data_IF_588856121748
#
_entry.id   IF_588856121748
#
_cell.length_a   1.000
_cell.length_b   1.000
_cell.length_c   1.000
_cell.angle_alpha   90.00
_cell.angle_beta   90.00
_cell.angle_gamma   90.00
#
_symmetry.space_group_name_H-M   'P 1'
#
loop_
_entity.id
_entity.type
_entity.pdbx_description
1 polymer ?
#
# COMPACT_ATOMS: atom_id res chain seq x y z
N UNK A 1 14.71 10.63 -25.82
CA UNK A 1 13.83 10.73 -25.88
C UNK A 1 13.81 10.62 -24.65
N UNK A 2 12.75 11.68 -23.94
CA UNK A 2 12.41 12.02 -22.54
C UNK A 2 11.24 10.89 -22.02
N UNK A 3 11.05 10.13 -21.02
CA UNK A 3 10.70 8.66 -20.29
C UNK A 3 9.81 9.26 -19.11
N UNK A 4 8.68 9.10 -18.75
CA UNK A 4 7.92 9.41 -17.61
C UNK A 4 7.38 8.78 -16.70
N UNK A 5 6.97 8.33 -15.78
CA UNK A 5 5.99 8.00 -15.03
C UNK A 5 5.10 9.19 -14.86
N UNK A 6 3.73 8.36 -14.53
CA UNK A 6 2.55 9.30 -14.79
C UNK A 6 2.02 10.06 -13.21
N UNK A 7 1.76 8.85 -12.37
CA UNK A 7 1.01 9.29 -10.96
C UNK A 7 2.09 9.36 -10.36
N UNK A 8 2.07 10.78 -9.60
CA UNK A 8 2.88 11.49 -8.62
C UNK A 8 4.09 11.93 -9.37
N UNK A 9 4.34 11.77 -10.17
CA UNK A 9 5.17 12.17 -11.71
C UNK A 9 5.05 13.29 -12.20
N UNK A 10 4.21 13.67 -13.55
CA UNK A 10 3.63 13.76 -13.86
C UNK A 10 2.24 14.76 -13.45
N UNK A 11 1.58 13.98 -12.98
CA UNK A 11 0.03 14.40 -12.25
C UNK A 11 0.27 14.42 -10.53
N UNK A 12 0.30 15.11 -9.82
CA UNK A 12 0.31 15.07 -8.42
C UNK A 12 -0.65 14.82 -7.68
N UNK A 13 -0.68 13.52 -7.66
CA UNK A 13 -1.82 12.49 -7.32
C UNK A 13 -1.56 11.75 -7.81
N UNK A 14 -2.59 10.30 -7.82
CA UNK A 14 -2.79 8.71 -7.69
C UNK A 14 -4.36 9.36 -8.84
N UNK A 15 -3.89 9.01 -10.28
CA UNK A 15 -5.57 9.19 -11.35
C UNK A 15 -6.08 8.28 -11.41
N UNK A 16 -5.86 6.93 -10.80
CA UNK A 16 -6.80 5.86 -10.84
C UNK A 16 -7.66 5.82 -9.53
N UNK A 17 -7.11 6.37 -8.55
CA UNK A 17 -7.52 6.58 -7.11
C UNK A 17 -8.65 7.96 -7.06
N UNK A 18 -7.82 9.03 -7.27
CA UNK A 18 -8.49 10.26 -7.41
C UNK A 18 -10.00 10.05 -8.73
N UNK A 19 -9.65 9.35 -9.63
CA UNK A 19 -10.56 8.62 -10.22
C UNK A 19 -12.21 8.01 -10.10
N UNK A 20 -11.38 7.15 -9.07
CA UNK A 20 -12.55 6.33 -8.04
C UNK A 20 -13.41 7.50 -7.30
N UNK A 21 -12.68 8.25 -6.41
CA UNK A 21 -13.16 8.97 -5.83
C UNK A 21 -14.33 10.03 -6.45
N UNK A 22 -14.07 10.69 -7.71
CA UNK A 22 -14.88 11.14 -8.26
C UNK A 22 -15.94 10.63 -8.65
N UNK A 23 -15.98 9.02 -9.40
CA UNK A 23 -17.11 8.41 -9.90
C UNK A 23 -17.72 7.93 -8.55
N UNK A 24 -17.22 7.61 -7.30
CA UNK A 24 -17.71 7.24 -6.24
C UNK A 24 -18.91 8.77 -5.89
N UNK A 25 -18.47 10.04 -5.80
CA UNK A 25 -19.39 10.75 -5.38
C UNK A 25 -20.47 11.43 -6.49
N UNK A 26 -20.42 10.83 -8.10
CA UNK A 26 -21.34 10.94 -8.96
C UNK A 26 -22.07 9.69 -8.83
N UNK A 27 -21.20 8.62 -8.77
CA UNK A 27 -22.07 7.22 -8.62
C UNK A 27 -22.43 6.54 -7.78
N UNK A 28 -23.15 7.11 -6.66
CA UNK A 28 -23.38 6.09 -5.14
C UNK A 28 -23.47 4.66 -5.05
N UNK A 29 -23.95 3.89 -6.21
CA UNK A 29 -24.24 2.52 -6.53
C UNK A 29 -22.78 1.77 -6.16
N UNK A 30 -21.68 2.58 -6.72
CA UNK A 30 -19.87 2.25 -6.36
C UNK A 30 -20.38 1.73 -4.51
N UNK A 31 -20.46 2.05 -3.75
CA UNK A 31 -20.56 2.45 -2.39
C UNK A 31 -20.82 0.59 -2.38
N UNK A 32 -21.70 0.34 -2.68
CA UNK A 32 -22.14 -1.02 -2.51
C UNK A 32 -21.16 -1.99 -2.65
N UNK A 33 -20.00 -2.21 -3.59
CA UNK A 33 -18.31 -2.34 -4.28
C UNK A 33 -17.81 -2.64 -3.15
N UNK A 34 -17.65 -0.91 -1.61
CA UNK A 34 -16.53 -1.45 -0.55
C UNK A 34 -16.59 -2.27 0.14
N UNK A 35 -17.16 -3.36 0.21
CA UNK A 35 -17.38 -4.30 1.24
C UNK A 35 -16.52 -5.23 0.99
N UNK A 36 -16.77 -5.81 -0.74
CA UNK A 36 -16.18 -6.83 -1.48
C UNK A 36 -14.84 -6.31 -1.99
N UNK A 37 -14.15 -5.00 -2.32
CA UNK A 37 -13.02 -4.37 -2.43
C UNK A 37 -12.02 -4.64 -0.92
N UNK A 38 -13.01 -4.26 0.09
CA UNK A 38 -12.09 -4.75 1.13
C UNK A 38 -11.79 -5.52 1.65
N UNK A 39 -12.42 -6.72 1.26
CA UNK A 39 -12.41 -8.15 1.53
C UNK A 39 -11.10 -8.39 0.43
N UNK A 40 -11.17 -8.14 -0.67
CA UNK A 40 -9.90 -8.37 -1.78
C UNK A 40 -8.88 -7.25 -0.85
N UNK A 41 -8.73 -6.58 -0.46
CA UNK A 41 -7.95 -6.19 -0.16
C UNK A 41 -6.95 -6.59 1.31
N UNK A 42 -7.98 -7.08 1.61
CA UNK A 42 -7.76 -8.30 3.04
C UNK A 42 -6.97 -9.55 2.27
N UNK A 43 -6.89 -10.24 1.38
CA UNK A 43 -6.72 -11.48 0.77
C UNK A 43 -5.83 -10.86 -0.21
N UNK A 44 -5.08 -9.56 -0.84
CA UNK A 44 -4.13 -8.87 -1.65
C UNK A 44 -3.54 -8.91 -0.09
N UNK A 45 -3.21 -8.48 1.10
CA UNK A 45 -2.36 -7.98 2.50
C UNK A 45 -1.78 -9.44 2.62
N UNK A 46 -2.82 -10.63 2.65
CA UNK A 46 -2.15 -11.99 3.02
C UNK A 46 -1.51 -12.55 2.06
N UNK A 47 -1.35 -11.69 1.16
CA UNK A 47 -0.61 -12.24 -0.27
C UNK A 47 -1.39 -14.03 -1.06
N UNK A 48 -2.76 -13.43 -1.03
CA UNK A 48 -3.87 -15.05 -1.75
C UNK A 48 -3.85 -14.12 -2.87
N UNK A 49 -4.09 -12.66 -2.95
CA UNK A 49 -4.29 -12.16 -4.45
C UNK A 49 -2.71 -11.69 -5.01
N UNK A 50 -2.27 -11.41 -6.21
CA UNK A 50 -0.97 -10.76 -6.47
C UNK A 50 -1.89 -9.42 -6.85
N UNK A 51 -0.92 -7.90 -7.34
CA UNK A 51 -1.11 -6.97 -7.47
C UNK A 51 -2.12 -6.83 -8.36
N UNK A 52 -2.32 -7.14 -9.60
CA UNK A 52 -2.91 -7.23 -10.78
C UNK A 52 -4.33 -8.02 -10.32
N UNK A 53 -4.35 -8.76 -9.34
CA UNK A 53 -5.67 -9.64 -9.06
C UNK A 53 -6.57 -8.45 -8.29
N UNK A 54 -5.97 -8.38 -7.56
CA UNK A 54 -6.67 -6.92 -6.55
C UNK A 54 -7.22 -5.68 -7.06
N UNK A 55 -6.21 -5.29 -8.12
CA UNK A 55 -7.10 -4.41 -9.06
C UNK A 55 -7.83 -4.27 -9.95
N UNK A 56 -7.90 -5.75 -10.76
CA UNK A 56 -9.22 -6.27 -11.40
C UNK A 56 -10.68 -6.30 -10.05
N UNK A 57 -10.48 -6.68 -9.04
CA UNK A 57 -11.40 -6.64 -8.27
C UNK A 57 -11.88 -5.18 -7.54
N UNK A 58 -10.56 -4.21 -7.54
CA UNK A 58 -10.73 -2.85 -7.35
C UNK A 58 -11.51 -1.78 -8.35
N UNK A 59 -11.32 -2.46 -9.91
CA UNK A 59 -11.98 -1.90 -10.99
C UNK A 59 -13.36 -2.33 -11.44
N UNK A 60 -13.75 -3.22 -10.29
CA UNK A 60 -15.52 -3.51 -10.77
C UNK A 60 -16.14 -2.83 -10.52
N UNK A 61 -16.08 -1.61 -9.97
CA UNK A 61 -16.50 -0.32 -9.88
C UNK A 61 -17.22 0.24 -11.15
N UNK A 62 -16.29 0.18 -12.47
CA UNK A 62 -16.62 0.28 -13.67
C UNK A 62 -17.76 0.15 -14.44
N UNK A 63 -18.12 -0.87 -13.77
CA UNK A 63 -19.91 -1.52 -14.30
C UNK A 63 -20.55 -0.88 -14.23
N UNK A 64 -20.26 -0.23 -13.46
CA UNK A 64 -21.76 0.64 -12.74
C UNK A 64 -21.70 1.96 -13.29
N UNK A 65 -20.60 2.45 -14.34
CA UNK A 65 -20.58 3.77 -14.91
C UNK A 65 -21.11 3.45 -16.13
N UNK A 66 -22.48 4.10 -16.59
CA UNK A 66 -22.89 4.34 -17.57
C UNK A 66 -21.73 4.89 -19.30
N UNK A 67 -21.31 5.48 -18.99
CA UNK A 67 -20.17 6.34 -20.06
C UNK A 67 -19.02 6.51 -19.41
N UNK A 68 -17.70 5.55 -19.47
CA UNK A 68 -16.79 5.58 -18.95
C UNK A 68 -16.02 7.17 -20.01
N UNK A 69 -16.38 6.95 -20.70
CA UNK A 69 -15.50 8.02 -21.65
C UNK A 69 -16.04 9.59 -21.41
N UNK A 70 -17.28 9.62 -21.17
CA UNK A 70 -17.86 10.92 -20.35
C UNK A 70 -17.40 11.43 -19.17
N UNK A 71 -17.22 10.01 -18.33
CA UNK A 71 -16.84 10.30 -17.06
C UNK A 71 -15.37 10.83 -16.92
N UNK A 72 -14.08 10.01 -17.72
CA UNK A 72 -12.80 10.46 -18.09
C UNK A 72 -12.73 11.51 -18.34
N UNK A 73 -13.93 12.38 -19.36
CA UNK A 73 -13.44 14.04 -19.60
C UNK A 73 -13.49 14.47 -18.62
N UNK A 74 -14.84 14.46 -17.91
CA UNK A 74 -14.96 15.58 -16.74
C UNK A 74 -13.99 15.23 -15.92
N UNK A 75 -13.63 14.15 -15.75
CA UNK A 75 -12.72 14.25 -14.24
C UNK A 75 -11.21 14.73 -15.05
N UNK A 76 -10.78 14.83 -16.03
CA UNK A 76 -9.76 15.14 -16.54
C UNK A 76 -9.85 17.19 -16.64
N UNK A 77 -11.10 17.45 -16.54
CA UNK A 77 -11.34 18.77 -16.76
C UNK A 77 -11.55 19.55 -15.14
N UNK A 78 -11.29 18.71 -14.20
CA UNK A 78 -11.24 19.25 -13.37
C UNK A 78 -9.98 19.04 -12.63
N UNK A 79 -9.29 17.67 -12.85
CA UNK A 79 -7.86 17.49 -12.74
C UNK A 79 -7.10 18.22 -13.40
N UNK A 80 -6.93 18.30 -14.34
CA UNK A 80 -5.34 18.75 -15.09
C UNK A 80 -4.89 20.18 -14.72
N UNK A 81 -5.63 20.26 -13.79
CA UNK A 81 -4.60 22.00 -12.77
C UNK A 81 -3.64 20.97 -12.09
N UNK A 82 -3.74 19.60 -11.32
CA UNK A 82 -2.80 18.72 -10.88
C UNK A 82 -1.85 18.45 -11.55
N UNK A 83 -1.40 18.90 -12.88
CA UNK A 83 -0.23 18.55 -14.32
C UNK A 83 0.78 19.54 -13.97
N UNK A 84 2.04 18.85 -13.17
CA UNK A 84 2.85 18.96 -13.06
C UNK A 84 3.74 20.27 -14.29
N UNK A 85 3.93 20.93 -14.46
CA UNK A 85 4.52 21.71 -16.12
C UNK A 85 5.81 21.13 -16.20
N UNK A 86 6.76 20.34 -15.65
CA UNK A 86 8.37 20.00 -16.10
C UNK A 86 8.22 19.33 -17.46
N UNK A 87 7.30 18.80 -17.54
CA UNK A 87 7.46 17.48 -18.67
C UNK A 87 7.46 18.19 -19.65
N UNK A 88 7.99 17.59 -21.16
CA UNK A 88 8.48 17.81 -22.47
C UNK A 88 7.13 17.06 -23.45
N UNK A 89 6.91 18.15 -24.05
CA UNK A 89 6.06 17.80 -25.50
C UNK A 89 6.84 16.72 -26.41
N UNK A 90 6.17 15.95 -27.32
CA UNK A 90 6.73 14.61 -27.73
C UNK A 90 7.58 13.69 -26.68
N UNK A 91 7.44 13.49 -25.39
CA UNK A 91 7.85 12.69 -24.46
C UNK A 91 6.83 11.28 -24.45
N UNK A 92 7.27 10.21 -23.80
CA UNK A 92 6.56 9.32 -23.17
C UNK A 92 6.20 9.00 -22.53
N UNK A 93 4.68 8.44 -21.88
CA UNK A 93 4.23 8.15 -20.79
C UNK A 93 4.41 6.97 -20.52
N UNK A 94 4.96 6.03 -19.51
CA UNK A 94 4.85 5.00 -18.94
C UNK A 94 4.25 4.57 -17.31
N UNK A 95 2.82 4.00 -17.08
CA UNK A 95 2.45 4.29 -16.40
C UNK A 95 1.53 2.73 -16.28
N UNK A 96 1.80 2.31 -14.77
CA UNK A 96 0.95 1.42 -14.36
C UNK A 96 -0.83 1.58 -14.32
N UNK A 97 -1.09 2.97 -14.77
CA UNK A 97 -2.38 3.13 -14.76
C UNK A 97 -3.12 2.61 -15.71
N UNK A 98 -4.67 2.74 -15.60
CA UNK A 98 -5.42 2.38 -17.02
C UNK A 98 -5.30 2.98 -18.87
N UNK A 99 -4.85 2.64 -19.58
CA UNK A 99 -4.70 3.23 -20.57
C UNK A 99 -5.90 4.81 -21.11
N UNK A 100 -6.99 3.83 -20.61
CA UNK A 100 -8.27 4.54 -21.17
C UNK A 100 -8.62 5.96 -20.59
N UNK A 101 -7.67 5.81 -19.29
CA UNK A 101 -8.17 6.76 -17.98
C UNK A 101 -7.00 7.34 -18.40
N UNK A 102 -5.49 7.58 -18.80
CA UNK A 102 -4.12 8.50 -19.30
C UNK A 102 -4.29 8.88 -20.72
N UNK A 103 -4.65 8.36 -21.71
CA UNK A 103 -4.81 8.75 -22.78
C UNK A 103 -5.49 9.76 -23.26
N UNK A 104 -6.99 10.24 -23.00
CA UNK A 104 -7.14 11.75 -23.10
C UNK A 104 -6.51 12.89 -22.46
N UNK A 105 -6.02 12.56 -21.63
CA UNK A 105 -4.59 13.82 -20.87
C UNK A 105 -3.21 13.42 -21.76
N UNK A 106 -2.60 12.88 -22.02
CA UNK A 106 -1.65 12.43 -22.83
C UNK A 106 -2.02 13.08 -23.94
N UNK A 107 -2.76 12.53 -25.37
CA UNK A 107 -2.96 13.16 -25.86
C UNK A 107 -3.44 15.07 -26.28
N UNK A 108 -3.74 15.71 -24.80
CA UNK A 108 -3.68 17.09 -24.68
C UNK A 108 -2.52 17.61 -24.36
N UNK A 109 -1.47 16.86 -23.71
CA UNK A 109 -0.08 17.56 -23.54
C UNK A 109 0.81 17.08 -24.45
N UNK A 110 0.39 16.85 -25.87
CA UNK A 110 1.53 15.38 -27.11
C UNK A 110 2.31 14.57 -26.54
N UNK A 111 1.68 13.51 -25.95
CA UNK A 111 2.95 12.45 -25.40
C UNK A 111 2.09 11.32 -25.79
N UNK A 112 3.24 10.79 -26.11
CA UNK A 112 2.82 9.38 -26.43
C UNK A 112 2.60 8.45 -25.19
N UNK A 113 1.97 7.16 -25.11
CA UNK A 113 1.51 6.62 -23.87
C UNK A 113 1.70 5.30 -24.00
N UNK A 114 2.53 4.38 -22.72
CA UNK A 114 2.48 3.04 -22.50
C UNK A 114 1.97 2.93 -21.13
N UNK A 115 0.57 2.16 -21.24
CA UNK A 115 -0.18 2.41 -20.28
C UNK A 115 -1.19 0.51 -19.62
N UNK A 116 -1.47 0.43 -18.61
CA UNK A 116 -2.03 -0.69 -18.64
C UNK A 116 -3.09 -1.09 -19.51
N UNK A 117 -3.68 -1.98 -20.22
CA UNK A 117 -4.69 -2.21 -20.94
C UNK A 117 -5.59 -3.23 -19.83
N UNK A 118 -6.40 -2.03 -19.56
CA UNK A 118 -7.61 -2.06 -18.60
C UNK A 118 -8.91 -1.98 -19.69
N UNK A 119 -9.84 -3.44 -19.69
CA UNK A 119 -11.03 -3.58 -20.63
C UNK A 119 -11.84 -2.28 -19.46
N UNK A 120 -12.42 -1.09 -20.21
CA UNK A 120 -13.23 -0.08 -19.54
C UNK A 120 -14.68 -0.18 -19.22
N UNK A 121 -15.20 -1.32 -19.35
CA UNK A 121 -16.12 -1.87 -18.93
C UNK A 121 -16.42 -2.82 -17.97
N UNK A 122 -15.38 -3.79 -17.88
CA UNK A 122 -15.01 -5.20 -17.48
C UNK A 122 -14.44 -4.77 -16.09
N UNK A 123 -13.11 -3.48 -16.09
CA UNK A 123 -12.27 -3.90 -15.26
C UNK A 123 -11.11 -4.84 -15.18
N UNK A 124 -11.01 -5.85 -16.22
CA UNK A 124 -9.99 -6.57 -16.35
C UNK A 124 -9.02 -6.18 -17.32
N UNK A 125 -8.27 -6.86 -16.58
CA UNK A 125 -6.37 -6.66 -17.10
C UNK A 125 -6.77 -7.14 -18.98
N UNK A 126 -6.54 -6.68 -19.61
CA UNK A 126 -6.53 -7.54 -21.65
C UNK A 126 -4.95 -7.51 -21.86
N UNK A 127 -4.16 -7.53 -20.50
CA UNK A 127 -3.04 -7.85 -20.72
C UNK A 127 -1.58 -7.93 -19.44
N UNK A 128 -0.84 -8.16 -19.03
CA UNK A 128 -0.19 -7.96 -17.97
C UNK A 128 -0.01 -6.27 -17.42
N UNK A 129 0.35 -6.02 -15.66
CA UNK A 129 0.43 -4.57 -15.36
C UNK A 129 1.49 -4.23 -15.94
N UNK A 130 1.69 -2.86 -16.35
CA UNK A 130 2.57 -1.85 -16.66
C UNK A 130 2.94 -1.09 -15.51
N UNK A 131 4.23 -2.28 -15.22
CA UNK A 131 4.81 -1.97 -13.50
C UNK A 131 5.76 -2.69 -13.57
N UNK A 132 7.20 -2.32 -12.93
CA UNK A 132 8.49 -2.40 -12.79
C UNK A 132 9.36 -2.94 -14.42
N UNK A 133 9.69 -4.45 -14.45
CA UNK A 133 10.07 -4.76 -15.71
C UNK A 133 9.50 -5.04 -16.81
N UNK A 134 7.62 -5.21 -16.61
CA UNK A 134 6.86 -4.73 -18.03
C UNK A 134 7.13 -3.45 -18.39
N UNK A 135 7.54 -2.34 -17.73
CA UNK A 135 7.13 -1.30 -18.45
C UNK A 135 8.88 -1.62 -19.59
N UNK A 136 9.62 -2.03 -19.02
CA UNK A 136 11.14 -1.76 -20.28
C UNK A 136 10.63 -3.18 -21.34
N UNK A 137 9.78 -3.92 -20.83
CA UNK A 137 9.51 -5.04 -22.18
C UNK A 137 8.43 -4.38 -23.22
N UNK A 138 7.77 -3.39 -22.38
CA UNK A 138 6.83 -2.54 -23.41
C UNK A 138 7.49 -1.24 -24.25
N UNK A 139 8.15 -0.73 -23.02
CA UNK A 139 8.80 0.06 -24.10
C UNK A 139 10.19 -0.38 -25.25
N UNK A 140 10.60 -0.86 -24.79
CA UNK A 140 11.36 -2.04 -26.12
C UNK A 140 10.57 -2.55 -27.45
N UNK A 141 9.19 -3.61 -26.83
CA UNK A 141 8.62 -3.89 -28.23
C UNK A 141 7.94 -2.45 -28.83
N UNK A 142 7.75 -1.38 -27.98
CA UNK A 142 7.73 0.26 -28.78
C UNK A 142 8.44 0.73 -29.60
N UNK A 143 9.69 0.93 -29.04
CA UNK A 143 10.50 2.08 -29.53
C UNK A 143 11.92 1.13 -29.76
N UNK A 144 12.10 0.10 -29.88
CA UNK A 144 13.29 -0.69 -30.02
C UNK A 144 14.29 -0.70 -29.07
N UNK A 145 15.22 -0.32 -29.73
CA UNK A 145 16.77 0.37 -29.20
C UNK A 145 17.00 1.71 -28.98
N UNK A 146 15.68 2.64 -28.88
CA UNK A 146 15.95 3.62 -28.38
C UNK A 146 16.46 3.95 -27.77
N UNK A 147 17.21 5.40 -27.26
CA UNK A 147 18.27 5.77 -26.36
C UNK A 147 17.18 6.56 -24.99
N UNK A 148 16.78 6.28 -23.87
CA UNK A 148 16.24 7.51 -22.90
C UNK A 148 17.39 7.87 -22.67
N UNK A 149 16.98 9.59 -22.66
CA UNK A 149 17.83 10.53 -22.45
C UNK A 149 17.78 11.19 -21.29
N UNK A 150 16.48 11.24 -20.32
CA UNK A 150 15.97 11.55 -19.32
C UNK A 150 14.89 10.77 -18.90
N UNK A 151 14.53 10.23 -17.68
CA UNK A 151 13.66 9.31 -17.08
C UNK A 151 13.09 9.85 -15.17
N UNK A 152 12.20 9.92 -16.01
CA UNK A 152 11.59 10.60 -14.24
C UNK A 152 10.29 9.31 -13.57
N UNK A 153 10.89 9.70 -12.48
CA UNK A 153 9.13 8.52 -11.76
C UNK A 153 9.49 8.84 -10.03
N UNK A 154 8.36 8.85 -9.32
CA UNK A 154 8.12 9.23 -8.00
C UNK A 154 8.64 7.52 -7.54
N UNK A 155 8.60 6.54 -8.08
CA UNK A 155 8.99 5.38 -7.19
C UNK A 155 10.49 4.52 -7.81
N UNK A 156 11.17 4.08 -6.72
CA UNK A 156 12.35 2.95 -6.85
C UNK A 156 11.70 2.00 -7.66
N UNK A 157 10.71 1.48 -7.83
CA UNK A 157 10.13 0.09 -8.01
C UNK A 157 10.67 0.33 -9.70
N UNK A 158 10.80 1.78 -10.70
CA UNK A 158 10.96 1.93 -11.78
C UNK A 158 12.48 1.61 -12.21
N UNK A 159 13.46 1.17 -11.34
CA UNK A 159 14.77 1.59 -11.36
C UNK A 159 15.23 0.66 -13.11
N UNK A 160 14.17 -0.68 -13.37
CA UNK A 160 14.76 -1.22 -14.94
C UNK A 160 15.03 -0.10 -16.01
N UNK A 161 13.65 0.91 -15.57
CA UNK A 161 13.65 2.25 -16.68
C UNK A 161 14.96 3.20 -16.87
N UNK A 162 15.10 3.51 -15.47
CA UNK A 162 16.14 4.49 -14.91
C UNK A 162 17.32 3.61 -14.89
N UNK A 163 17.93 2.72 -14.91
CA UNK A 163 19.51 1.98 -15.73
C UNK A 163 19.43 2.38 -17.09
N UNK A 164 17.99 2.20 -18.23
CA UNK A 164 18.27 2.72 -19.12
C UNK A 164 18.88 4.02 -19.81
N UNK A 165 18.13 5.03 -18.80
CA UNK A 165 18.36 6.57 -18.99
C UNK A 165 19.68 7.03 -18.90
N UNK A 166 19.83 7.69 -19.92
CA UNK A 166 21.37 8.87 -19.97
C UNK A 166 20.88 9.13 -18.78
N UNK A 167 20.04 10.22 -18.15
CA UNK A 167 20.03 10.62 -16.77
C UNK A 167 18.89 10.25 -16.19
N UNK A 168 18.55 9.74 -15.25
CA UNK A 168 17.13 9.07 -14.28
C UNK A 168 17.21 10.30 -12.97
N UNK A 169 15.57 10.83 -12.60
CA UNK A 169 15.10 11.53 -11.48
C UNK A 169 14.27 10.77 -11.07
N UNK A 170 14.58 10.68 -9.87
CA UNK A 170 13.20 10.83 -9.05
C UNK A 170 12.24 12.28 -8.44
N UNK A 171 11.04 12.40 -8.58
CA UNK A 171 10.07 13.26 -8.66
C UNK A 171 9.32 13.16 -6.94
N UNK A 172 9.63 14.06 -6.26
CA UNK A 172 8.77 14.31 -4.82
C UNK A 172 8.60 15.51 -4.66
N UNK A 173 6.98 15.32 -5.01
CA UNK A 173 5.97 16.69 -4.49
C UNK A 173 6.81 17.45 -5.71
N UNK A 174 7.34 18.52 -5.52
CA UNK A 174 7.80 19.14 -6.47
C UNK A 174 9.43 19.40 -6.37
N UNK A 175 10.18 18.90 -6.16
CA UNK A 175 11.74 18.49 -6.01
C UNK A 175 12.03 17.26 -7.39
N UNK A 176 13.29 17.70 -7.99
CA UNK A 176 13.33 16.33 -8.96
C UNK A 176 14.87 16.50 -8.20
N UNK A 177 14.78 15.02 -7.71
CA UNK A 177 16.19 14.45 -7.68
C UNK A 177 16.98 13.46 -8.06
N UNK A 178 18.31 13.83 -8.75
CA UNK A 178 18.94 12.76 -9.04
C UNK A 178 18.73 11.64 -8.48
N UNK A 179 18.61 10.17 -9.66
CA UNK A 179 18.32 8.99 -8.92
C UNK A 179 19.09 8.48 -8.08
N UNK A 180 20.71 8.79 -8.20
CA UNK A 180 21.62 7.98 -7.47
C UNK A 180 22.29 9.21 -5.99
N UNK A 181 21.48 10.41 -6.06
CA UNK A 181 21.31 11.04 -4.84
C UNK A 181 20.60 10.77 -3.82
N UNK A 182 19.13 10.30 -4.72
CA UNK A 182 17.99 9.80 -4.18
C UNK A 182 18.14 9.17 -2.57
N UNK A 183 17.89 9.56 -1.37
CA UNK A 183 17.89 8.97 -0.41
C UNK A 183 16.26 8.11 0.14
N UNK A 184 15.74 7.15 0.02
CA UNK A 184 14.29 6.92 0.25
C UNK A 184 14.51 6.66 1.96
N UNK A 185 13.04 7.33 2.07
CA UNK A 185 12.76 7.60 3.78
C UNK A 185 12.72 6.55 4.55
N UNK A 186 13.69 6.27 5.57
CA UNK A 186 13.82 5.10 6.24
C UNK A 186 12.25 4.47 6.65
N UNK A 187 11.57 5.70 7.35
CA UNK A 187 10.62 5.92 7.94
C UNK A 187 9.17 4.97 7.14
N UNK A 188 8.64 5.85 5.95
CA UNK A 188 8.51 5.10 4.45
C UNK A 188 8.50 3.78 4.26
N UNK A 189 9.89 3.39 3.85
CA UNK A 189 10.03 1.94 3.99
C UNK A 189 10.28 0.91 5.03
N UNK A 190 9.54 1.40 5.99
CA UNK A 190 9.48 0.46 7.22
C UNK A 190 7.97 0.41 7.88
N UNK A 191 7.88 1.06 7.45
CA UNK A 191 6.05 1.62 7.97
C UNK A 191 5.13 1.44 7.12
N UNK A 192 4.97 2.02 5.57
CA UNK A 192 4.31 2.02 4.56
C UNK A 192 4.23 1.00 3.79
N UNK A 193 4.65 -0.58 4.40
CA UNK A 193 5.15 -1.70 3.99
C UNK A 193 3.75 -2.49 3.92
N UNK A 194 3.49 -3.02 3.03
CA UNK A 194 2.72 -4.50 3.08
C UNK A 194 2.79 -5.51 4.20
N UNK A 195 4.22 -5.16 4.56
CA UNK A 195 4.32 -6.21 5.73
C UNK A 195 3.95 -5.33 7.34
N UNK A 196 3.93 -4.29 7.51
CA UNK A 196 3.38 -3.43 8.71
C UNK A 196 2.19 -3.46 8.41
N UNK A 197 0.94 -3.32 7.20
CA UNK A 197 -0.12 -3.58 7.04
C UNK A 197 -0.41 -4.47 7.75
N UNK A 198 -0.29 -5.70 7.22
CA UNK A 198 -0.48 -7.40 7.65
C UNK A 198 -0.14 -7.53 8.87
N UNK A 199 0.82 -6.90 9.85
CA UNK A 199 0.82 -6.91 11.04
C UNK A 199 -0.15 -6.25 12.03
N UNK A 200 -0.27 -4.94 11.57
CA UNK A 200 -1.79 -4.39 11.97
C UNK A 200 -2.82 -5.24 12.12
N UNK A 201 -3.20 -5.79 11.05
CA UNK A 201 -4.24 -7.14 10.60
C UNK A 201 -4.41 -7.89 11.67
N UNK A 202 -3.01 -8.77 11.54
CA UNK A 202 -3.17 -9.55 12.89
C UNK A 202 -3.32 -9.16 13.88
N UNK A 203 -2.57 -7.76 14.55
CA UNK A 203 -3.14 -7.53 15.91
C UNK A 203 -4.37 -6.93 15.99
N UNK A 204 -5.24 -6.48 15.17
CA UNK A 204 -6.06 -6.49 15.07
C UNK A 204 -7.10 -7.81 15.36
N UNK A 205 -6.82 -8.63 14.66
CA UNK A 205 -7.39 -10.24 14.91
C UNK A 205 -6.97 -11.07 15.74
N UNK A 206 -5.68 -10.78 16.33
CA UNK A 206 -5.71 -11.24 17.33
C UNK A 206 -6.28 -11.05 18.45
N UNK A 207 -7.03 -9.60 18.72
CA UNK A 207 -7.74 -9.07 19.84
C UNK A 207 -9.22 -9.68 19.42
N UNK A 208 -9.62 -10.05 18.72
CA UNK A 208 -10.90 -10.15 18.41
C UNK A 208 -10.61 -11.94 18.94
N UNK A 209 -9.46 -12.98 18.95
CA UNK A 209 -9.48 -14.09 18.95
C UNK A 209 -9.13 -14.15 20.24
N UNK A 210 -8.72 -13.53 20.83
CA UNK A 210 -8.53 -13.55 22.53
C UNK A 210 -9.40 -13.12 23.03
N UNK A 211 -10.17 -12.23 22.59
CA UNK A 211 -11.77 -12.00 23.33
C UNK A 211 -13.10 -13.43 22.98
N UNK A 212 -12.73 -13.86 22.19
CA UNK A 212 -13.54 -15.14 21.80
C UNK A 212 -13.13 -16.53 22.39
N UNK A 213 -11.92 -16.22 22.58
CA UNK A 213 -11.13 -17.78 23.53
C UNK A 213 -11.60 -17.59 24.89
N UNK A 214 -11.74 -16.10 25.29
CA UNK A 214 -11.80 -15.92 27.38
C UNK A 214 -13.17 -16.52 27.38
N UNK A 215 -14.44 -15.61 26.27
CA UNK A 215 -15.61 -15.22 26.35
C UNK A 215 -16.28 -17.13 26.25
N UNK A 216 -15.26 -17.72 25.53
CA UNK A 216 -15.31 -19.70 25.32
C UNK A 216 -15.34 -20.33 26.58
N UNK A 217 -13.90 -19.95 27.18
CA UNK A 217 -13.48 -20.24 28.33
C UNK A 217 -14.08 -19.80 29.91
N UNK A 218 -15.03 -18.56 29.88
CA UNK A 218 -15.45 -18.57 30.60
C UNK A 218 -16.83 -19.01 31.25
N UNK A 219 -16.94 -19.70 30.21
CA UNK A 219 -18.80 -20.83 30.41
C UNK A 219 -17.56 -21.90 31.10
N UNK A 220 -16.78 -22.10 31.21
CA UNK A 220 -16.69 -23.21 31.89
C UNK A 220 -15.40 -23.40 33.19
N UNK A 221 -15.07 -21.97 33.15
CA UNK A 221 -14.02 -21.55 34.32
C UNK A 221 -14.13 -20.14 35.00
N UNK A 222 -13.74 -19.60 35.75
CA UNK A 222 -13.63 -18.89 36.39
C UNK A 222 -13.00 -17.43 35.46
N UNK A 223 -13.54 -16.40 35.31
CA UNK A 223 -13.75 -15.17 33.86
C UNK A 223 -12.17 -14.83 34.28
N UNK A 224 -11.41 -14.99 35.34
CA UNK A 224 -9.88 -13.99 35.38
C UNK A 224 -9.07 -15.15 34.46
N UNK A 225 -9.49 -16.21 34.61
CA UNK A 225 -8.33 -17.62 34.87
C UNK A 225 -8.92 -17.88 33.01
N UNK A 226 -10.03 -17.44 32.54
CA UNK A 226 -10.55 -17.90 31.50
C UNK A 226 -9.71 -16.93 30.46
N UNK A 227 -9.83 -15.67 31.24
CA UNK A 227 -9.11 -14.09 30.16
C UNK A 227 -7.09 -14.61 29.94
N UNK A 228 -6.79 -15.07 30.97
CA UNK A 228 -5.34 -15.55 31.17
C UNK A 228 -5.27 -16.84 30.37
N UNK A 229 -5.64 -17.45 29.77
CA UNK A 229 -5.77 -19.02 28.68
C UNK A 229 -6.06 -18.72 27.14
N UNK A 230 -7.32 -17.41 27.23
CA UNK A 230 -7.96 -17.39 26.01
C UNK A 230 -6.72 -16.45 25.48
N UNK A 231 -5.45 -15.27 26.39
CA UNK A 231 -4.71 -14.83 25.82
C UNK A 231 -3.52 -15.61 25.39
N UNK A 232 -3.76 -16.33 26.31
CA UNK A 232 -2.35 -17.75 25.82
C UNK A 232 -2.86 -18.09 24.35
N UNK A 233 -3.35 -18.53 24.46
CA UNK A 233 -3.83 -19.48 23.24
C UNK A 233 -4.06 -18.21 21.44
N UNK A 234 -4.74 -16.60 21.79
CA UNK A 234 -4.32 -15.89 21.55
C UNK A 234 -3.15 -16.00 20.55
N UNK A 235 -2.32 -15.68 22.14
CA UNK A 235 -0.77 -15.53 21.69
C UNK A 235 -0.08 -16.39 20.28
N UNK A 236 -0.41 -17.39 20.89
CA UNK A 236 0.12 -18.71 20.24
C UNK A 236 -0.36 -18.61 18.57
N UNK A 237 -1.80 -18.49 18.20
CA UNK A 237 -2.14 -17.98 17.24
C UNK A 237 -1.44 -17.03 16.76
N UNK A 238 -1.48 -15.94 16.95
CA UNK A 238 -0.45 -14.77 17.03
C UNK A 238 0.85 -14.72 16.42
N UNK A 239 1.26 -15.81 17.32
CA UNK A 239 2.50 -15.77 16.53
C UNK A 239 2.72 -16.93 15.45
N UNK A 240 1.83 -17.87 14.89
CA UNK A 240 2.01 -18.65 13.69
C UNK A 240 1.32 -17.53 12.55
N UNK A 241 0.72 -16.70 12.84
CA UNK A 241 0.18 -15.59 11.89
C UNK A 241 1.05 -14.94 11.63
N UNK A 242 2.04 -13.70 12.20
CA UNK A 242 2.67 -13.34 11.93
C UNK A 242 3.97 -14.19 11.48
N UNK A 243 4.62 -15.38 11.67
CA UNK A 243 5.67 -16.43 11.49
C UNK A 243 5.26 -16.15 9.66
N UNK A 244 4.37 -17.02 9.31
CA UNK A 244 3.69 -17.45 8.27
C UNK A 244 3.09 -16.29 7.30
N UNK A 245 2.39 -15.65 7.75
CA UNK A 245 1.99 -13.98 7.25
C UNK A 245 2.32 -13.07 6.78
N UNK A 246 2.91 -12.26 7.85
CA UNK A 246 3.89 -11.22 8.19
C UNK A 246 5.01 -11.30 7.93
N UNK A 247 6.04 -12.06 8.43
CA UNK A 247 7.18 -12.27 7.97
C UNK A 247 7.99 -13.27 7.19
N UNK A 248 6.79 -13.96 7.42
CA UNK A 248 7.19 -15.66 6.01
C UNK A 248 8.62 -16.10 6.58
N UNK A 249 8.16 -16.13 8.28
CA UNK A 249 10.19 -17.37 8.32
C UNK A 249 9.09 -18.69 8.74
N UNK A 250 10.22 -19.35 9.00
CA UNK A 250 9.35 -20.72 9.72
C UNK A 250 9.44 -20.83 10.73
N UNK A 251 8.60 -21.70 11.71
CA UNK A 251 8.03 -21.75 12.94
C UNK A 251 9.37 -22.11 13.50
N UNK A 252 9.84 -21.96 14.57
CA UNK A 252 10.80 -22.52 15.67
C UNK A 252 10.74 -22.17 17.08
N UNK A 253 11.18 -22.55 18.04
CA UNK A 253 10.40 -22.59 18.78
C UNK A 253 11.57 -21.28 19.63
N UNK A 254 12.43 -21.20 19.43
CA UNK A 254 13.65 -20.39 19.24
C UNK A 254 12.89 -18.78 19.44
N UNK A 255 12.53 -18.60 17.94
CA UNK A 255 11.57 -17.17 17.45
C UNK A 255 10.24 -17.33 18.31
N UNK A 256 9.56 -18.09 18.70
CA UNK A 256 8.69 -18.04 19.57
C UNK A 256 9.02 -16.98 21.18
N UNK A 257 10.37 -17.92 21.42
CA UNK A 257 10.55 -17.11 23.14
C UNK A 257 10.97 -15.83 22.34
N UNK A 258 11.79 -15.44 21.51
CA UNK A 258 11.77 -13.79 21.49
C UNK A 258 10.51 -13.14 20.89
N UNK A 259 9.53 -13.57 20.27
CA UNK A 259 8.20 -13.10 19.88
C UNK A 259 7.91 -12.52 20.87
N UNK A 260 7.76 -13.73 22.54
CA UNK A 260 7.08 -13.23 23.43
C UNK A 260 8.13 -12.06 24.26
N UNK A 261 9.12 -12.20 24.55
CA UNK A 261 10.24 -11.05 24.85
C UNK A 261 9.99 -9.79 23.91
N UNK A 262 9.83 -10.01 22.44
CA UNK A 262 9.42 -8.70 21.71
C UNK A 262 8.09 -7.54 22.17
N UNK A 263 7.01 -8.52 23.08
CA UNK A 263 5.81 -7.47 24.01
C UNK A 263 6.37 -7.29 25.15
N UNK A 264 7.42 -7.17 25.88
CA UNK A 264 8.20 -6.45 27.11
C UNK A 264 8.40 -5.24 26.85
N UNK A 265 9.39 -5.25 25.55
CA UNK A 265 9.68 -3.24 25.47
C UNK A 265 8.04 -2.37 25.25
N UNK A 266 7.32 -3.09 24.43
CA UNK A 266 6.06 -2.49 24.41
C UNK A 266 5.09 -2.47 25.25
N UNK A 267 4.94 -3.23 26.37
CA UNK A 267 3.98 -3.35 27.38
C UNK A 267 5.06 -1.96 28.39
N UNK A 268 6.13 -1.39 28.56
CA UNK A 268 6.94 -0.95 29.14
C UNK A 268 6.94 0.40 28.65
N UNK A 269 6.57 0.78 26.99
CA UNK A 269 6.42 2.48 26.87
C UNK A 269 5.17 2.62 26.53
N UNK A 270 4.13 1.60 26.21
CA UNK A 270 2.84 1.85 26.71
C UNK A 270 2.44 2.27 27.69
N UNK A 271 3.03 1.63 29.08
CA UNK A 271 2.74 2.14 29.93
C UNK A 271 3.52 3.55 30.69
N UNK A 272 4.52 3.80 29.59
CA UNK A 272 5.06 5.40 30.00
C UNK A 272 4.74 6.29 29.61
N UNK A 273 3.66 5.71 28.55
CA UNK A 273 3.20 7.03 27.72
C UNK A 273 1.38 6.83 28.54
N UNK A 274 0.58 6.19 28.83
CA UNK A 274 -0.66 5.98 29.46
C UNK A 274 -0.26 6.87 30.81
N UNK A 275 0.78 6.78 31.84
CA UNK A 275 1.12 7.61 32.57
C UNK A 275 1.17 8.90 32.58
N UNK A 276 2.35 9.63 31.16
CA UNK A 276 3.10 10.65 31.05
C UNK A 276 1.22 11.49 30.46
N UNK A 277 0.47 10.59 29.65
CA UNK A 277 -0.76 11.40 29.49
C UNK A 277 -1.43 11.82 30.54
N UNK A 278 -1.74 10.87 31.82
CA UNK A 278 -2.75 11.21 32.33
C UNK A 278 -2.20 11.80 33.71
N UNK A 279 -0.79 11.56 33.93
CA UNK A 279 -0.12 12.37 35.41
C UNK A 279 0.24 13.27 35.24
N UNK A 280 0.90 13.89 33.46
CA UNK A 280 1.32 14.73 33.55
C UNK A 280 0.75 16.03 32.33
N UNK A 281 -0.22 14.89 31.60
CA UNK A 281 -0.50 16.36 30.73
C UNK A 281 -2.58 16.61 31.03
N UNK A 282 -2.80 15.71 31.87
CA UNK A 282 -4.19 15.26 32.33
C UNK A 282 -5.27 14.73 31.37
N UNK A 283 -4.48 14.00 30.62
CA UNK A 283 -5.51 13.92 29.20
C UNK A 283 -6.69 12.79 29.64
N UNK A 284 -7.96 12.87 29.17
CA UNK A 284 -9.33 11.71 29.41
C UNK A 284 -8.54 10.39 29.16
N UNK A 285 -8.73 9.43 29.84
CA UNK A 285 -7.93 7.87 30.08
C UNK A 285 -8.39 7.24 28.69
N UNK A 286 -9.06 7.33 27.70
CA UNK A 286 -9.57 6.96 26.50
C UNK A 286 -8.43 7.32 25.73
N UNK A 287 -8.13 8.71 25.61
CA UNK A 287 -7.28 9.39 24.92
C UNK A 287 -5.79 8.68 24.98
N UNK A 288 -5.45 8.65 26.44
CA UNK A 288 -4.02 8.47 27.00
C UNK A 288 -3.79 6.56 26.19
N UNK A 289 -5.01 5.77 26.39
CA UNK A 289 -5.39 4.29 25.67
C UNK A 289 -5.13 4.43 24.45
N UNK A 290 -5.64 5.27 23.69
CA UNK A 290 -5.43 5.41 22.31
C UNK A 290 -3.83 5.85 21.44
N UNK A 291 -3.44 6.52 22.44
CA UNK A 291 -2.00 7.21 21.64
C UNK A 291 -1.21 6.03 22.19
N UNK A 292 -1.34 5.62 23.89
CA UNK A 292 -0.38 4.21 23.98
C UNK A 292 -0.24 3.19 23.08
N UNK A 293 -1.46 2.43 22.38
CA UNK A 293 -1.60 1.60 21.27
C UNK A 293 -1.27 1.92 19.95
N UNK A 294 -1.40 3.19 19.50
CA UNK A 294 -1.21 3.82 18.59
C UNK A 294 0.56 3.87 18.21
N UNK A 295 1.20 4.46 19.46
CA UNK A 295 2.88 4.16 19.60
C UNK A 295 3.27 2.50 19.66
N UNK A 296 2.60 2.09 20.29
CA UNK A 296 2.73 0.73 20.64
C UNK A 296 2.91 0.04 19.38
N UNK A 297 2.34 -0.09 18.52
CA UNK A 297 1.88 -1.25 17.64
C UNK A 297 3.59 -1.04 16.75
N UNK A 298 3.71 0.48 15.87
CA UNK A 298 4.94 0.73 15.36
C UNK A 298 6.43 0.22 15.86
N UNK A 299 6.24 0.37 17.11
CA UNK A 299 7.32 -0.27 18.00
C UNK A 299 7.70 -1.68 18.07
N UNK A 300 6.66 -2.36 18.09
CA UNK A 300 6.24 -4.10 18.41
C UNK A 300 6.80 -4.27 17.16
N UNK A 301 6.37 -3.70 15.97
CA UNK A 301 6.68 -4.14 14.64
C UNK A 301 8.10 -4.24 14.49
N UNK A 302 8.88 -3.03 14.59
CA UNK A 302 9.96 -2.74 14.64
C UNK A 302 10.99 -4.11 15.12
N UNK A 303 10.39 -3.94 16.50
CA UNK A 303 11.18 -5.04 17.78
C UNK A 303 11.25 -6.36 16.73
N UNK A 304 10.05 -6.65 16.79
CA UNK A 304 9.89 -8.41 16.20
C UNK A 304 10.80 -8.36 14.39
N UNK A 305 10.68 -7.56 14.11
CA UNK A 305 10.77 -7.54 12.63
C UNK A 305 12.73 -7.92 12.92
N UNK A 306 13.73 -6.72 13.64
CA UNK A 306 14.99 -6.79 14.16
C UNK A 306 14.90 -7.98 15.02
N UNK A 307 14.24 -8.29 15.74
CA UNK A 307 14.89 -9.23 17.13
C UNK A 307 14.18 -10.97 17.37
N UNK A 308 12.88 -10.90 16.95
CA UNK A 308 12.22 -12.37 16.59
C UNK A 308 12.30 -13.12 15.22
N UNK A 309 12.09 -11.99 14.12
CA UNK A 309 12.09 -12.78 12.86
C UNK A 309 13.52 -12.13 12.04
N UNK A 310 14.56 -11.65 12.09
CA UNK A 310 15.57 -11.28 12.07
C UNK A 310 16.17 -12.70 10.98
N UNK A 311 16.18 -12.02 9.24
CA UNK A 311 16.72 -13.23 8.68
C UNK A 311 18.37 -13.26 8.46
N UNK A 312 18.19 -14.40 9.30
CA UNK A 312 20.02 -14.80 9.07
C UNK A 312 20.83 -14.74 7.86
N UNK A 313 21.73 -13.93 7.64
CA UNK A 313 21.79 -14.20 5.80
C UNK A 313 22.72 -15.24 5.99
#
# INVERSE_FOLDING_TARGET
MNVYDFDKTIYDGDSTVDFYFYCLKRYPKILLCLPSVAWYAILYMFQVYTKTQFKEKFFMFLKDIKNIDRAVKFFWRKHEKNIKGFHKKGGVVISASPEFLLAPICEKLDMSLIASRVDKHTGKYTGENCHGQEKVRRFKETYGNKKISEFYSDSLSDKPLAEMAKSAFVVQKREIIPWDEYKPSKIKDTFFTRQFLSFVFVGVANTIICTLFSYIYSSFIEPSIAFALGYISSLIISYFLNSCVTFKESLAASRFVKYIISYIPNFLIQQAVVTLCLEVFGLYKLVAYVLAAVIGVPVTFVIMKIFAFRRRK
#
